data_IF_887647903967
#
_entry.id   IF_887647903967
#
_cell.length_a   1.000
_cell.length_b   1.000
_cell.length_c   1.000
_cell.angle_alpha   90.00
_cell.angle_beta   90.00
_cell.angle_gamma   90.00
#
_symmetry.space_group_name_H-M   'P 1'
#
loop_
_entity.id
_entity.type
_entity.pdbx_description
1 polymer ?
#
# COMPACT_ATOMS: atom_id res chain seq x y z
N UNK A 1 9.55 -16.76 -0.43
CA UNK A 1 8.29 -15.82 0.14
C UNK A 1 8.36 -15.74 -1.23
N UNK A 2 7.84 -15.72 -2.51
CA UNK A 2 7.53 -14.83 -3.44
C UNK A 2 6.84 -15.81 -4.47
N UNK A 3 5.51 -14.76 -4.92
CA UNK A 3 4.85 -15.13 -6.31
C UNK A 3 3.22 -15.38 -5.19
N UNK A 4 2.59 -15.07 -3.98
CA UNK A 4 0.94 -15.49 -3.35
C UNK A 4 0.59 -14.15 -4.27
N UNK A 5 0.84 -13.00 -4.52
CA UNK A 5 0.28 -12.03 -5.37
C UNK A 5 0.04 -12.05 -6.83
N UNK A 6 1.04 -12.76 -7.12
CA UNK A 6 1.05 -12.92 -8.62
C UNK A 6 -0.11 -13.74 -8.73
N UNK A 7 0.31 -14.75 -8.44
CA UNK A 7 -0.70 -16.07 -8.14
C UNK A 7 -2.27 -15.64 -8.14
N UNK A 8 -2.56 -14.67 -7.04
CA UNK A 8 -4.09 -14.39 -6.87
C UNK A 8 -4.42 -13.79 -7.94
N UNK A 9 -3.35 -12.84 -8.30
CA UNK A 9 -3.96 -11.56 -10.04
C UNK A 9 -4.36 -12.15 -10.39
N UNK A 10 -3.75 -13.54 -11.11
CA UNK A 10 -3.68 -14.50 -12.46
C UNK A 10 -5.09 -15.40 -12.24
N UNK A 11 -5.28 -15.43 -10.88
CA UNK A 11 -6.74 -16.69 -10.61
C UNK A 11 -7.89 -15.69 -11.06
N UNK A 12 -7.94 -14.60 -9.93
CA UNK A 12 -8.93 -13.15 -10.50
C UNK A 12 -8.85 -13.05 -11.79
N UNK A 13 -8.35 -12.72 -12.54
CA UNK A 13 -7.95 -12.35 -13.82
C UNK A 13 -8.82 -13.76 -15.02
N UNK A 14 -8.09 -15.05 -14.29
CA UNK A 14 -9.14 -16.29 -15.16
C UNK A 14 -10.21 -16.48 -14.21
N UNK A 15 -11.07 -15.88 -13.65
CA UNK A 15 -12.14 -16.08 -13.26
C UNK A 15 -13.32 -15.83 -14.68
N UNK A 16 -14.09 -16.60 -14.53
CA UNK A 16 -15.67 -15.82 -15.48
C UNK A 16 -16.27 -14.74 -15.05
N UNK A 17 -16.00 -14.41 -14.28
CA UNK A 17 -16.86 -13.07 -13.84
C UNK A 17 -16.00 -12.42 -14.15
N UNK A 18 -14.63 -12.21 -13.98
CA UNK A 18 -13.42 -11.12 -14.46
C UNK A 18 -13.63 -11.25 -16.22
N UNK A 19 -13.41 -12.23 -16.65
CA UNK A 19 -13.76 -12.33 -18.27
C UNK A 19 -14.61 -11.77 -18.63
N UNK A 20 -16.54 -11.87 -18.02
CA UNK A 20 -17.40 -11.16 -18.27
C UNK A 20 -17.32 -9.79 -18.53
N UNK A 21 -16.69 -9.30 -17.37
CA UNK A 21 -16.31 -7.43 -17.15
C UNK A 21 -15.44 -7.84 -16.53
N UNK A 22 -14.65 -7.28 -17.23
CA UNK A 22 -13.18 -6.98 -16.82
C UNK A 22 -12.91 -5.31 -16.25
N UNK A 23 -12.06 -5.67 -14.64
CA UNK A 23 -12.72 -4.19 -14.03
C UNK A 23 -10.82 -4.34 -13.29
N UNK A 24 -10.45 -2.90 -13.13
CA UNK A 24 -9.28 -2.42 -12.57
C UNK A 24 -9.29 -3.15 -11.21
N UNK A 25 -8.27 -3.72 -11.23
CA UNK A 25 -7.70 -4.47 -10.06
C UNK A 25 -6.77 -3.03 -9.20
N UNK A 26 -6.94 -3.24 -7.74
CA UNK A 26 -6.19 -1.94 -7.15
C UNK A 26 -5.79 -3.04 -5.94
N UNK A 27 -4.72 -3.35 -6.07
CA UNK A 27 -3.61 -3.75 -4.23
C UNK A 27 -3.29 -2.43 -3.80
N UNK A 28 -3.26 -2.43 -2.54
CA UNK A 28 -3.12 -2.25 -1.08
C UNK A 28 -2.26 -2.51 0.02
N UNK A 29 -0.82 -1.55 0.05
CA UNK A 29 0.13 -2.23 0.41
C UNK A 29 0.00 -1.78 1.85
N UNK A 30 0.03 -2.36 3.00
CA UNK A 30 0.46 -1.96 4.92
C UNK A 30 1.35 -2.57 5.08
N UNK A 31 2.40 -2.32 4.59
CA UNK A 31 3.75 -2.60 4.68
C UNK A 31 5.06 -1.34 4.05
N UNK A 32 6.31 -1.73 4.36
CA UNK A 32 7.61 -1.03 3.70
C UNK A 32 8.18 -1.66 2.56
N UNK A 33 7.05 -3.31 1.97
CA UNK A 33 7.56 -4.03 1.40
C UNK A 33 7.47 -3.58 -0.15
N UNK A 34 8.11 -3.75 -1.07
CA UNK A 34 8.00 -3.90 -3.08
C UNK A 34 7.98 -5.18 -2.99
N UNK A 35 7.96 -6.08 -2.80
CA UNK A 35 7.39 -7.51 -3.76
C UNK A 35 6.35 -7.31 -4.34
N UNK A 36 5.20 -7.11 -3.57
CA UNK A 36 4.37 -6.82 -3.81
C UNK A 36 3.91 -5.57 -5.54
N UNK A 37 4.27 -4.99 -5.67
CA UNK A 37 5.03 -3.68 -6.50
C UNK A 37 5.46 -4.50 -7.56
N UNK A 38 6.25 -5.27 -7.73
CA UNK A 38 6.73 -5.81 -9.07
C UNK A 38 5.93 -6.84 -9.45
N UNK A 39 5.09 -7.55 -8.54
CA UNK A 39 3.95 -7.98 -8.72
C UNK A 39 2.79 -7.88 -9.65
N UNK A 40 2.39 -6.72 -8.79
CA UNK A 40 1.30 -5.59 -9.20
C UNK A 40 1.45 -5.09 -10.67
N UNK A 41 2.96 -4.37 -11.03
CA UNK A 41 3.39 -3.93 -12.19
C UNK A 41 3.09 -5.01 -13.06
N UNK A 42 4.17 -6.35 -12.76
CA UNK A 42 4.08 -7.50 -13.95
C UNK A 42 2.23 -7.55 -14.38
N UNK A 43 1.41 -8.14 -13.69
CA UNK A 43 -0.04 -8.31 -13.75
C UNK A 43 -0.38 -6.88 -14.09
N UNK A 44 -0.17 -6.12 -14.14
CA UNK A 44 -0.99 -4.34 -15.01
C UNK A 44 -2.03 -4.32 -13.62
N UNK A 45 -2.08 -4.36 -12.23
CA UNK A 45 -2.80 -3.85 -11.45
C UNK A 45 -2.36 -2.81 -11.07
N UNK A 46 -2.82 -1.91 -10.55
CA UNK A 46 -2.66 -0.65 -9.81
C UNK A 46 -2.04 -0.63 -8.05
N UNK A 47 -1.03 0.02 -7.70
CA UNK A 47 -0.51 -0.80 -6.40
C UNK A 47 -0.55 0.80 -5.64
N UNK A 48 -0.91 0.83 -4.55
CA UNK A 48 -1.23 1.77 -3.59
C UNK A 48 -0.14 1.81 -2.33
N UNK A 49 0.52 2.50 -2.08
CA UNK A 49 1.08 2.12 -0.58
C UNK A 49 0.05 3.11 0.72
N UNK A 50 -0.06 2.00 1.23
CA UNK A 50 -0.85 2.79 2.75
C UNK A 50 -0.02 2.62 4.05
N UNK A 51 0.55 3.88 4.15
CA UNK A 51 1.56 4.53 5.85
C UNK A 51 0.19 4.22 6.84
N UNK A 52 0.20 3.36 7.56
CA UNK A 52 -0.80 3.39 8.65
C UNK A 52 -0.73 4.25 9.87
N UNK A 53 0.44 5.00 9.76
CA UNK A 53 0.65 5.69 10.79
C UNK A 53 1.08 4.90 12.17
N UNK A 54 1.98 5.78 12.94
CA UNK A 54 2.50 5.61 14.50
C UNK A 54 0.74 4.83 15.41
N UNK A 55 1.32 3.79 16.13
CA UNK A 55 0.62 3.70 17.20
C UNK A 55 -1.27 2.44 16.78
N UNK A 56 -0.55 2.25 15.35
CA UNK A 56 -1.39 1.46 14.38
C UNK A 56 -0.76 -0.13 14.77
N UNK A 57 -2.25 -1.00 15.21
CA UNK A 57 -1.88 -2.50 15.46
C UNK A 57 -1.16 -2.68 17.01
N UNK A 58 -1.34 -4.45 17.24
CA UNK A 58 -0.57 -4.84 18.21
C UNK A 58 0.99 -5.12 17.99
N UNK A 59 1.18 -5.51 16.64
CA UNK A 59 2.33 -6.34 16.59
C UNK A 59 2.97 -5.57 15.67
N UNK A 60 4.66 -6.02 15.03
CA UNK A 60 5.13 -5.41 14.26
C UNK A 60 4.65 -5.80 12.92
N UNK A 61 5.11 -5.17 12.23
CA UNK A 61 4.32 -4.86 10.38
C UNK A 61 5.52 -4.70 10.21
N UNK A 62 6.21 -6.21 9.58
CA UNK A 62 7.25 -6.14 8.84
C UNK A 62 8.80 -5.72 9.62
N UNK A 63 9.13 -4.79 8.31
CA UNK A 63 10.54 -3.60 8.76
C UNK A 63 9.81 -2.73 9.15
N UNK A 64 8.77 -2.23 10.08
CA UNK A 64 8.84 -0.91 10.12
C UNK A 64 7.86 -1.09 11.58
N UNK A 65 8.44 -0.47 12.74
CA UNK A 65 7.89 -0.59 14.05
C UNK A 65 7.07 0.55 14.33
N UNK A 66 5.76 -0.17 13.97
CA UNK A 66 4.35 1.59 14.04
C UNK A 66 4.39 1.27 15.28
N UNK A 67 4.44 0.25 16.49
CA UNK A 67 3.89 0.53 17.96
C UNK A 67 5.00 1.42 18.69
N UNK A 68 6.10 2.04 17.99
CA UNK A 68 7.34 2.72 18.96
C UNK A 68 6.98 3.78 19.13
N UNK A 69 5.97 4.50 18.68
CA UNK A 69 5.11 6.11 19.32
C UNK A 69 4.04 5.55 19.36
N UNK A 70 2.88 6.28 20.09
CA UNK A 70 1.72 6.04 20.37
C UNK A 70 1.31 6.90 18.77
N UNK A 71 -0.21 6.64 18.79
CA UNK A 71 -0.89 6.92 17.61
C UNK A 71 -0.65 8.75 17.52
N UNK A 72 -0.66 8.77 15.80
CA UNK A 72 -0.41 10.31 15.95
C UNK A 72 -1.92 10.80 15.46
N UNK A 73 -1.83 12.13 16.87
CA UNK A 73 -2.63 12.36 17.58
C UNK A 73 -2.91 13.98 16.62
N UNK A 74 -1.96 14.97 15.67
CA UNK A 74 -1.96 15.69 14.80
C UNK A 74 -0.91 15.41 13.69
N UNK A 75 -1.48 16.44 12.68
CA UNK A 75 -0.75 16.16 10.98
C UNK A 75 -0.03 17.25 11.38
N UNK A 76 1.50 17.03 12.16
CA UNK A 76 2.46 18.09 12.64
C UNK A 76 3.54 18.70 11.70
N UNK A 77 3.41 17.38 10.44
CA UNK A 77 4.63 17.51 9.07
C UNK A 77 3.93 18.38 8.01
N UNK A 78 2.61 18.94 7.87
CA UNK A 78 1.87 19.48 6.60
C UNK A 78 2.14 21.28 6.90
N UNK A 79 2.21 21.24 8.45
CA UNK A 79 1.90 22.71 8.73
C UNK A 79 3.48 23.73 9.22
N UNK A 80 4.77 23.40 8.15
CA UNK A 80 6.26 23.64 8.38
C UNK A 80 5.88 23.81 7.23
N UNK A 81 5.26 24.56 5.69
CA UNK A 81 5.72 24.90 4.26
C UNK A 81 5.83 26.37 4.62
N UNK A 82 6.90 26.71 4.57
CA UNK A 82 6.86 28.32 4.66
C UNK A 82 6.44 28.38 3.09
N UNK A 83 5.25 30.05 3.20
CA UNK A 83 5.08 30.36 1.72
C UNK A 83 6.03 31.03 1.36
N UNK A 84 6.37 30.74 0.33
CA UNK A 84 7.25 31.17 -0.66
C UNK A 84 6.52 32.24 -1.63
N UNK A 85 6.12 33.13 -1.38
CA UNK A 85 5.51 34.22 -2.19
C UNK A 85 5.53 35.42 -2.03
N UNK A 86 7.04 36.13 -1.38
CA UNK A 86 7.75 36.95 -1.15
C UNK A 86 9.36 36.51 -1.82
N UNK A 87 9.39 36.24 -3.06
CA UNK A 87 11.13 36.72 -3.65
C UNK A 87 10.79 37.26 -4.91
#
# INVERSE_FOLDING_TARGET
MMDELRVQLQRVKASAAFAANPTPLLMDEDSVYLESLDAAFEEYASWVYYSQGYGCGGWKHGRFDWPAQSREANYEWTTHIPNRRNQ
#
